data_IF_781870902286
#
_entry.id   IF_781870902286
#
_cell.length_a   1.000
_cell.length_b   1.000
_cell.length_c   1.000
_cell.angle_alpha   90.00
_cell.angle_beta   90.00
_cell.angle_gamma   90.00
#
_symmetry.space_group_name_H-M   'P 1'
#
loop_
_entity.id
_entity.type
_entity.pdbx_description
1 polymer ?
#
# COMPACT_ATOMS: atom_id res chain seq x y z
N UNK A 1 -6.30 22.16 -16.81
CA UNK A 1 -5.88 21.05 -15.83
C UNK A 1 -5.84 19.69 -15.88
N UNK A 2 -6.15 18.78 -17.03
CA UNK A 2 -5.75 17.81 -17.30
C UNK A 2 -4.19 17.47 -17.39
N UNK A 3 -3.22 18.15 -17.52
CA UNK A 3 -1.82 18.50 -18.03
C UNK A 3 -1.19 18.69 -16.89
N UNK A 4 -1.78 19.61 -15.58
CA UNK A 4 -0.86 19.34 -14.22
C UNK A 4 -1.03 18.04 -13.47
N UNK A 5 -2.72 17.49 -13.52
CA UNK A 5 -2.74 16.46 -12.67
C UNK A 5 -1.86 15.08 -13.40
N UNK A 6 -1.67 15.05 -14.91
CA UNK A 6 -0.92 13.94 -15.30
C UNK A 6 0.99 14.11 -14.86
N UNK A 7 1.14 15.58 -15.09
CA UNK A 7 3.08 15.98 -14.08
C UNK A 7 2.94 15.63 -12.86
N UNK A 8 1.66 15.71 -12.02
CA UNK A 8 1.43 15.71 -10.44
C UNK A 8 1.74 14.09 -10.43
N UNK A 9 1.05 13.14 -10.66
CA UNK A 9 0.94 12.04 -10.93
C UNK A 9 2.35 10.86 -11.00
N UNK A 10 2.96 11.37 -12.39
CA UNK A 10 4.40 11.06 -12.98
C UNK A 10 5.47 11.37 -11.68
N UNK A 11 5.29 12.77 -10.88
CA UNK A 11 6.66 13.19 -10.03
C UNK A 11 6.49 12.18 -9.31
N UNK A 12 5.07 11.79 -8.53
CA UNK A 12 4.39 11.10 -7.46
C UNK A 12 5.37 9.74 -7.27
N UNK A 13 4.71 9.15 -8.46
CA UNK A 13 5.16 8.10 -8.88
C UNK A 13 6.75 7.68 -9.13
N UNK A 14 7.69 9.00 -9.40
CA UNK A 14 8.95 8.70 -9.00
C UNK A 14 9.47 8.90 -8.11
N UNK A 15 8.98 9.55 -7.08
CA UNK A 15 9.32 10.16 -5.98
C UNK A 15 8.79 8.51 -5.12
N UNK A 16 8.10 7.40 -5.39
CA UNK A 16 7.82 6.58 -4.89
C UNK A 16 8.68 5.39 -5.14
N UNK A 17 9.24 5.06 -6.23
CA UNK A 17 10.33 4.88 -6.89
C UNK A 17 11.30 5.16 -6.01
N UNK A 18 11.73 6.32 -6.02
CA UNK A 18 13.15 6.46 -5.38
C UNK A 18 12.87 6.07 -3.80
N UNK A 19 12.31 6.51 -3.38
CA UNK A 19 12.06 5.58 -1.68
C UNK A 19 12.21 4.47 -1.42
N UNK A 20 11.12 3.26 -2.86
CA UNK A 20 11.42 2.03 -2.65
C UNK A 20 13.05 1.82 -2.91
N UNK A 21 13.44 1.97 -4.16
CA UNK A 21 15.16 2.17 -4.38
C UNK A 21 15.76 2.45 -2.82
N UNK A 22 15.62 3.48 -2.31
CA UNK A 22 16.18 3.54 -0.64
C UNK A 22 16.02 2.69 0.30
N UNK A 23 14.92 1.93 -0.06
CA UNK A 23 14.36 0.74 1.07
C UNK A 23 13.97 1.69 2.35
N UNK A 24 12.76 2.99 1.59
CA UNK A 24 12.15 2.94 2.71
C UNK A 24 11.22 1.99 3.29
N UNK A 25 10.55 2.45 4.04
CA UNK A 25 9.53 1.36 4.85
C UNK A 25 7.95 1.80 4.33
N UNK A 26 7.18 1.00 3.67
CA UNK A 26 5.61 1.83 3.54
C UNK A 26 4.37 0.88 3.97
N UNK A 27 3.87 2.25 3.71
CA UNK A 27 2.23 1.57 4.42
C UNK A 27 1.14 2.11 3.65
N UNK A 28 0.14 1.29 2.82
CA UNK A 28 -1.09 1.71 2.24
C UNK A 28 -1.83 2.90 2.59
N UNK A 29 -1.55 4.05 1.75
CA UNK A 29 -2.85 5.05 2.25
C UNK A 29 -3.24 5.57 0.41
N UNK A 30 -4.97 5.56 0.89
CA UNK A 30 -5.00 5.68 -0.32
C UNK A 30 -6.07 6.97 -0.90
N UNK A 31 -5.83 8.03 0.40
CA UNK A 31 -6.95 9.22 0.45
C UNK A 31 -8.15 8.99 -0.24
N UNK A 32 -8.40 8.02 0.47
CA UNK A 32 -10.01 7.45 0.22
C UNK A 32 -11.07 8.55 0.31
N UNK A 33 -10.78 10.00 0.17
CA UNK A 33 -11.73 11.07 0.39
C UNK A 33 -11.82 11.58 -1.06
N UNK A 34 -10.70 11.25 -1.99
CA UNK A 34 -10.60 11.86 -2.96
C UNK A 34 -10.66 10.68 -4.12
N UNK A 35 -10.42 9.36 -3.64
CA UNK A 35 -10.23 8.36 -4.72
C UNK A 35 -11.59 7.51 -4.57
N UNK A 36 -12.80 7.64 -3.87
CA UNK A 36 -14.09 6.86 -3.72
C UNK A 36 -13.51 5.96 -2.33
N UNK A 37 -14.47 5.84 -1.84
CA UNK A 37 -14.63 4.44 -0.63
C UNK A 37 -15.15 3.63 -1.38
N UNK A 38 -14.46 2.08 -0.63
CA UNK A 38 -14.29 1.20 -1.34
C UNK A 38 -13.70 0.47 -2.38
N UNK A 39 -12.62 1.63 -2.91
CA UNK A 39 -11.73 1.83 -4.16
C UNK A 39 -9.97 1.49 -3.38
N UNK A 40 -10.00 1.50 -2.11
CA UNK A 40 -8.91 1.88 -1.48
C UNK A 40 -8.10 0.56 -2.16
N UNK A 41 -7.95 -0.34 -2.30
CA UNK A 41 -6.98 -1.57 -2.90
C UNK A 41 -6.08 -1.13 -4.19
N UNK A 42 -6.90 -0.29 -5.27
CA UNK A 42 -6.24 0.19 -6.16
C UNK A 42 -4.54 0.67 -6.03
N UNK A 43 -4.61 1.52 -4.85
CA UNK A 43 -3.35 1.92 -4.51
C UNK A 43 -1.82 0.26 -4.60
N UNK A 44 -2.48 -0.57 -4.35
CA UNK A 44 -1.42 -1.96 -4.51
C UNK A 44 -0.91 -1.71 -6.07
N UNK A 45 -1.67 -1.56 -6.51
CA UNK A 45 -1.35 -1.81 -8.30
C UNK A 45 -0.39 -0.61 -8.36
N UNK A 46 -0.30 1.24 -8.08
CA UNK A 46 0.23 2.05 -8.20
C UNK A 46 2.08 1.24 -7.62
N UNK A 47 2.04 1.00 -6.32
CA UNK A 47 2.63 0.18 -5.59
C UNK A 47 3.74 -0.44 -6.63
N UNK A 48 3.31 -1.88 -7.60
CA UNK A 48 3.95 -2.39 -8.20
C UNK A 48 3.81 -1.51 -9.76
N UNK A 49 3.51 -0.41 -10.08
CA UNK A 49 4.26 0.67 -11.22
C UNK A 49 5.58 1.29 -10.34
N UNK A 50 5.64 1.23 -9.19
CA UNK A 50 6.60 1.95 -8.31
C UNK A 50 7.96 0.93 -8.01
N UNK A 51 7.64 -0.05 -8.37
CA UNK A 51 8.94 -1.15 -8.33
C UNK A 51 8.66 -2.22 -7.56
N UNK A 52 7.82 -2.18 -6.49
CA UNK A 52 7.53 -3.23 -5.45
C UNK A 52 7.13 -4.07 -6.74
N UNK A 53 7.54 -5.74 -5.57
CA UNK A 53 7.22 -6.76 -6.26
C UNK A 53 5.33 -7.17 -5.46
N UNK A 54 4.73 -7.98 -6.34
CA UNK A 54 2.90 -7.61 -5.56
C UNK A 54 3.10 -8.71 -4.12
N UNK A 55 4.00 -9.29 -3.56
CA UNK A 55 4.20 -9.43 -2.24
C UNK A 55 4.72 -8.39 -1.14
N UNK A 56 5.62 -7.59 -2.01
CA UNK A 56 6.13 -5.92 -0.93
C UNK A 56 4.74 -5.04 -0.86
N UNK A 57 3.83 -5.12 -2.06
CA UNK A 57 2.47 -4.20 -2.07
C UNK A 57 1.89 -4.67 -1.23
N UNK A 58 1.70 -6.20 -1.21
CA UNK A 58 0.89 -6.81 -0.11
C UNK A 58 1.02 -6.61 1.57
N UNK A 59 2.26 -6.61 1.88
CA UNK A 59 3.06 -5.81 2.96
C UNK A 59 2.37 -4.67 3.12
N UNK A 60 2.59 -3.63 2.34
CA UNK A 60 2.23 -2.47 2.86
C UNK A 60 0.55 -2.28 3.83
N UNK A 61 0.15 -3.09 3.26
CA UNK A 61 -1.16 -3.21 3.73
C UNK A 61 -1.76 -4.28 4.51
N UNK A 62 -0.66 -5.21 5.11
CA UNK A 62 -0.95 -6.01 6.22
C UNK A 62 0.22 -5.83 6.86
N UNK A 63 0.97 -6.52 7.52
CA UNK A 63 2.32 -6.41 8.26
C UNK A 63 2.79 -4.93 8.53
N UNK A 64 3.47 -4.01 7.44
CA UNK A 64 4.14 -2.56 7.28
C UNK A 64 2.94 -1.84 7.79
N UNK A 65 1.46 -2.06 8.02
CA UNK A 65 0.56 -1.75 8.15
C UNK A 65 0.24 -1.43 9.53
N UNK A 66 0.54 -3.01 10.19
CA UNK A 66 0.12 -3.38 11.54
C UNK A 66 1.58 -2.65 12.24
N UNK A 67 2.55 -2.62 11.71
CA UNK A 67 3.80 -2.03 12.27
C UNK A 67 3.70 -0.85 12.75
N UNK A 68 3.12 -0.35 11.89
CA UNK A 68 3.18 1.37 11.55
C UNK A 68 1.97 1.99 12.73
N UNK A 69 1.38 1.42 12.86
CA UNK A 69 -0.04 1.69 13.92
C UNK A 69 0.90 0.72 15.25
N UNK A 70 1.38 0.07 15.95
CA UNK A 70 2.22 -0.40 16.51
C UNK A 70 1.37 -1.76 17.20
N UNK A 71 0.91 -2.58 16.48
CA UNK A 71 0.09 -3.71 16.50
C UNK A 71 0.78 -5.11 15.92
N UNK A 72 2.13 -5.05 15.33
CA UNK A 72 2.42 -6.04 14.91
C UNK A 72 2.45 -7.20 15.48
N UNK A 73 1.74 -7.31 17.04
CA UNK A 73 1.82 -8.55 17.66
C UNK A 73 0.67 -8.97 17.53
N UNK A 74 -1.10 -8.69 16.77
CA UNK A 74 -2.24 -8.48 17.11
C UNK A 74 -2.57 -8.47 15.38
N UNK A 75 -2.13 -8.00 14.78
CA UNK A 75 -2.76 -7.59 13.30
C UNK A 75 -1.69 -7.75 12.45
N UNK A 76 -2.50 -7.96 11.02
CA UNK A 76 -1.47 -7.74 9.68
C UNK A 76 -1.04 -9.11 9.14
N UNK A 77 -1.07 -10.35 10.08
CA UNK A 77 -0.62 -11.74 10.14
C UNK A 77 -1.41 -12.85 10.28
N UNK A 78 -1.37 -13.74 9.55
CA UNK A 78 -1.81 -15.18 9.72
C UNK A 78 -1.01 -15.98 10.56
N UNK A 79 -1.24 -15.56 11.86
CA UNK A 79 -0.66 -16.56 12.89
C UNK A 79 -1.49 -16.43 14.23
N UNK A 80 -1.39 -17.78 14.97
CA UNK A 80 -1.50 -17.67 16.22
C UNK A 80 -1.79 -16.58 16.97
N UNK A 81 -2.53 -16.46 17.74
CA UNK A 81 -2.76 -14.83 18.49
C UNK A 81 -2.97 -14.02 18.23
N UNK A 82 -3.18 -13.54 16.79
CA UNK A 82 -3.33 -12.37 16.13
C UNK A 82 -5.15 -12.66 15.70
N UNK A 83 -5.45 -11.40 15.50
CA UNK A 83 -7.32 -11.36 14.86
C UNK A 83 -6.96 -12.08 14.06
N UNK A 84 -8.58 -12.96 13.55
CA UNK A 84 -9.08 -13.40 12.46
C UNK A 84 -9.47 -12.06 11.22
N UNK A 85 -8.80 -11.55 11.18
CA UNK A 85 -9.09 -10.28 10.17
C UNK A 85 -8.63 -11.11 8.95
N UNK A 86 -9.52 -11.43 7.65
CA UNK A 86 -8.96 -12.50 6.51
C UNK A 86 -9.75 -11.83 5.69
N UNK A 87 -9.19 -11.91 4.24
CA UNK A 87 -9.62 -11.86 2.79
C UNK A 87 -8.69 -12.36 1.90
N UNK A 88 -10.24 -12.72 1.35
CA UNK A 88 -9.22 -14.24 -0.18
C UNK A 88 -10.63 -13.40 -1.13
N UNK A 89 -9.87 -13.51 -1.87
CA UNK A 89 -10.25 -13.57 -3.63
C UNK A 89 -10.04 -14.58 -4.84
N UNK A 90 -10.40 -14.78 -6.00
CA UNK A 90 -10.45 -15.02 -6.69
C UNK A 90 -8.68 -14.87 -7.81
N UNK A 91 -8.37 -16.04 -7.86
CA UNK A 91 -6.71 -15.42 -8.46
C UNK A 91 -6.73 -15.72 -9.99
#
# INVERSE_FOLDING_TARGET
FQAKTKAFIERNLETARKAHRAGVKFAMGSDAIYTMFGENTRELGWFVKAGMTPEEALRTATTNAAELLGKSNELGAVAPGYFADLVAVEG
#
